data_IF_289404196443
#
_entry.id   IF_289404196443
#
_cell.length_a   1.000
_cell.length_b   1.000
_cell.length_c   1.000
_cell.angle_alpha   90.00
_cell.angle_beta   90.00
_cell.angle_gamma   90.00
#
_symmetry.space_group_name_H-M   'P 1'
#
loop_
_entity.id
_entity.type
_entity.pdbx_description
1 polymer ?
#
# COMPACT_ATOMS: atom_id res chain seq x y z
N UNK A 1 1.12 -14.06 1.12
CA UNK A 1 2.00 -12.49 1.47
C UNK A 1 2.31 -11.82 0.08
N UNK A 2 1.49 -10.59 -0.22
CA UNK A 2 2.17 -9.23 -1.08
C UNK A 2 2.97 -8.90 -0.57
N UNK A 3 3.63 -8.63 -1.43
CA UNK A 3 4.91 -7.50 -2.12
C UNK A 3 4.96 -6.63 -3.43
N UNK A 4 5.57 -5.78 -3.38
CA UNK A 4 6.23 -4.88 -4.61
C UNK A 4 7.34 -5.37 -5.73
N UNK A 5 7.38 -5.76 -6.52
CA UNK A 5 8.30 -5.85 -7.80
C UNK A 5 8.91 -4.96 -8.43
N UNK A 6 9.69 -4.02 -8.94
CA UNK A 6 10.21 -3.21 -10.13
C UNK A 6 10.05 -4.12 -11.40
N UNK A 7 10.00 -3.22 -12.53
CA UNK A 7 9.93 -3.81 -13.56
C UNK A 7 11.15 -5.30 -14.44
N UNK A 8 12.10 -4.90 -14.11
CA UNK A 8 13.11 -5.65 -13.98
C UNK A 8 13.01 -6.98 -13.07
N UNK A 9 11.84 -7.35 -12.11
CA UNK A 9 11.36 -8.42 -11.94
C UNK A 9 12.48 -8.54 -10.05
N UNK A 10 12.95 -7.38 -9.79
CA UNK A 10 13.44 -7.54 -8.02
C UNK A 10 12.22 -6.62 -6.94
N UNK A 11 12.20 -7.57 -6.14
CA UNK A 11 11.88 -6.59 -4.66
C UNK A 11 12.15 -5.38 -4.41
N UNK A 12 10.98 -4.49 -4.61
CA UNK A 12 11.45 -2.96 -4.09
C UNK A 12 11.07 -3.22 -2.79
N UNK A 13 9.97 -4.32 -2.20
CA UNK A 13 9.42 -4.65 -1.11
C UNK A 13 8.99 -5.71 -0.91
N UNK A 14 9.42 -6.72 0.15
CA UNK A 14 9.61 -8.02 0.32
C UNK A 14 8.26 -7.98 0.78
N UNK A 15 7.76 -9.46 0.27
CA UNK A 15 5.99 -9.99 0.67
C UNK A 15 5.95 -9.93 2.12
N UNK A 16 4.87 -9.02 2.97
CA UNK A 16 5.22 -8.59 4.05
C UNK A 16 3.20 -8.36 4.48
N UNK A 17 2.38 -8.57 3.05
CA UNK A 17 0.89 -7.85 3.45
C UNK A 17 0.54 -8.99 3.04
N UNK A 18 -0.74 -8.91 4.04
CA UNK A 18 -2.08 -9.90 4.43
C UNK A 18 -2.89 -9.53 2.47
N UNK A 19 -2.56 -8.27 2.21
CA UNK A 19 -3.49 -7.73 0.84
C UNK A 19 -2.33 -6.34 0.44
N UNK A 20 -2.57 -6.05 -0.68
CA UNK A 20 -2.00 -5.18 -1.21
C UNK A 20 -2.77 -4.93 -2.90
N UNK A 21 -2.57 -3.70 -2.70
CA UNK A 21 -3.40 -3.01 -3.86
C UNK A 21 -2.30 -2.21 -5.10
N UNK A 22 -3.29 -1.98 -6.32
CA UNK A 22 -2.05 -1.40 -7.15
C UNK A 22 -1.66 0.10 -6.63
N UNK A 23 -0.77 0.44 -6.83
CA UNK A 23 -0.78 1.91 -6.78
C UNK A 23 -1.36 3.08 -7.63
N UNK A 24 -1.52 3.85 -7.46
CA UNK A 24 -2.44 4.91 -8.00
C UNK A 24 -1.51 6.09 -7.56
N UNK A 25 -0.64 6.68 -8.77
CA UNK A 25 0.42 7.81 -8.27
C UNK A 25 1.23 7.52 -7.42
N UNK A 26 1.67 8.22 -6.34
CA UNK A 26 2.82 7.81 -5.34
C UNK A 26 2.40 6.97 -4.22
N UNK A 27 1.34 6.52 -4.27
CA UNK A 27 1.00 5.63 -2.93
C UNK A 27 -0.14 4.95 -2.84
N UNK A 28 -0.26 3.09 -2.22
CA UNK A 28 -0.86 2.83 -2.38
C UNK A 28 -1.25 1.97 -0.75
N UNK A 29 -2.47 1.39 -0.77
CA UNK A 29 -3.48 0.70 0.48
C UNK A 29 -2.42 -0.43 0.53
N UNK A 30 -2.38 -1.04 1.45
CA UNK A 30 -1.99 -2.58 1.72
C UNK A 30 -2.53 -2.97 3.40
N UNK A 31 -2.92 -4.48 3.67
CA UNK A 31 -3.48 -4.70 4.42
C UNK A 31 -1.89 -5.24 5.54
N UNK A 32 -1.76 -5.52 6.96
CA UNK A 32 -0.78 -6.04 7.34
C UNK A 32 -1.92 -6.16 8.81
N UNK A 33 -1.83 -7.71 8.71
CA UNK A 33 -2.79 -7.96 10.05
C UNK A 33 -4.09 -7.99 9.55
N UNK A 34 -4.74 -7.10 10.63
CA UNK A 34 -6.22 -6.96 10.52
C UNK A 34 -6.36 -5.48 10.26
N UNK A 35 -5.39 -4.52 10.13
CA UNK A 35 -4.70 -2.95 9.56
C UNK A 35 -4.58 -2.78 8.21
N UNK A 36 -5.24 -1.53 7.77
CA UNK A 36 -5.21 -1.32 6.84
C UNK A 36 -4.63 -0.04 6.72
N UNK A 37 -3.27 0.23 6.14
CA UNK A 37 -2.25 1.38 5.69
C UNK A 37 -1.91 1.75 4.63
N UNK A 38 -2.04 3.59 4.78
CA UNK A 38 -1.21 3.68 2.78
C UNK A 38 0.37 3.59 2.85
N UNK A 39 1.12 2.98 2.37
CA UNK A 39 2.21 2.94 1.81
C UNK A 39 2.96 3.81 0.64
N UNK A 40 4.08 4.74 0.64
CA UNK A 40 4.68 5.03 -0.41
C UNK A 40 5.66 3.83 -1.37
N UNK A 41 6.34 4.18 -2.57
CA UNK A 41 7.20 3.17 -3.53
C UNK A 41 7.80 2.85 -2.65
N UNK A 42 8.66 3.08 -1.37
CA UNK A 42 9.69 2.73 -0.67
C UNK A 42 8.99 1.53 0.56
N UNK A 43 7.41 1.38 0.72
CA UNK A 43 6.90 0.68 1.83
C UNK A 43 6.90 1.39 2.94
N UNK A 44 6.90 2.89 2.97
CA UNK A 44 7.25 3.44 4.08
C UNK A 44 5.51 4.12 4.74
N UNK A 45 5.35 3.60 5.40
CA UNK A 45 3.55 4.30 6.27
C UNK A 45 3.04 5.18 6.29
N UNK A 46 2.45 5.93 5.32
CA UNK A 46 1.96 7.75 5.31
C UNK A 46 1.68 7.86 6.87
N UNK A 47 2.75 8.65 7.66
CA UNK A 47 2.28 8.95 9.11
C UNK A 47 2.10 7.82 10.19
N UNK A 48 2.87 7.18 9.86
CA UNK A 48 3.10 5.64 10.52
C UNK A 48 1.44 5.22 11.14
N UNK A 49 0.43 5.26 10.49
CA UNK A 49 -0.75 4.86 10.68
C UNK A 49 -1.27 4.16 10.04
N UNK A 50 -2.47 2.93 11.11
CA UNK A 50 -3.01 1.52 10.35
C UNK A 50 -4.68 1.84 11.10
N UNK A 51 -5.12 1.58 10.32
CA UNK A 51 -6.36 1.78 10.62
C UNK A 51 -7.04 0.52 10.65
N UNK A 52 -8.68 0.39 11.01
CA UNK A 52 -9.42 -0.72 10.99
C UNK A 52 -10.19 -0.92 9.49
N UNK A 53 -10.34 0.19 9.31
CA UNK A 53 -10.95 0.49 7.71
C UNK A 53 -10.36 1.58 7.31
N UNK A 54 -10.13 1.22 5.80
CA UNK A 54 -9.68 2.16 4.82
C UNK A 54 -10.35 2.15 3.26
N UNK A 55 -11.11 3.07 3.09
CA UNK A 55 -11.23 3.67 1.94
C UNK A 55 -10.29 4.57 0.86
N UNK A 56 -10.40 4.08 -0.56
CA UNK A 56 -9.54 5.02 -1.01
C UNK A 56 -10.78 6.38 -1.40
N UNK A 57 -9.86 7.43 -0.95
CA UNK A 57 -10.55 8.69 -1.32
C UNK A 57 -10.13 9.28 -2.82
N UNK A 58 -11.25 8.73 -3.52
CA UNK A 58 -11.15 8.86 -4.95
C UNK A 58 -11.40 10.53 -5.29
N UNK A 59 -10.46 11.26 -5.58
CA UNK A 59 -10.82 12.65 -6.18
C UNK A 59 -11.40 12.37 -7.12
N UNK A 60 -13.05 12.10 -7.15
CA UNK A 60 -13.83 12.78 -8.05
C UNK A 60 -14.05 14.16 -7.86
N UNK A 61 -13.68 14.95 -8.72
CA UNK A 61 -14.58 16.14 -8.85
C UNK A 61 -15.92 16.12 -9.07
N UNK A 62 -16.99 16.38 -7.98
CA UNK A 62 -17.95 16.92 -8.28
C UNK A 62 -17.92 17.86 -9.32
#
# INVERSE_FOLDING_TARGET
MFGYINTVGEYVIEPQFKLAKNFSGSFTAVLQGDKWGFINTKGEVLGGKWFQNTELFVNTKL
#
